data_IF_336243793875
#
_entry.id   IF_336243793875
#
_cell.length_a   1.000
_cell.length_b   1.000
_cell.length_c   1.000
_cell.angle_alpha   90.00
_cell.angle_beta   90.00
_cell.angle_gamma   90.00
#
_symmetry.space_group_name_H-M   'P 1'
#
loop_
_entity.id
_entity.type
_entity.pdbx_description
1 polymer ?
#
# COMPACT_ATOMS: atom_id res chain seq x y z
N UNK A 1 -11.59 -26.94 4.72
CA UNK A 1 -12.93 -27.22 4.84
C UNK A 1 -13.25 -26.01 4.22
N UNK A 2 -14.32 -25.72 3.16
CA UNK A 2 -14.95 -24.25 2.76
C UNK A 2 -16.01 -23.75 3.05
N UNK A 3 -15.72 -22.15 3.66
CA UNK A 3 -16.88 -21.64 3.85
C UNK A 3 -17.75 -20.67 3.31
N UNK A 4 -19.46 -21.78 2.94
CA UNK A 4 -19.74 -20.97 2.07
C UNK A 4 -20.69 -19.67 2.22
N UNK A 5 -19.95 -18.69 2.32
CA UNK A 5 -20.22 -17.06 3.00
C UNK A 5 -20.57 -16.07 2.16
N UNK A 6 -20.54 -15.79 0.63
CA UNK A 6 -20.96 -14.69 0.89
C UNK A 6 -21.79 -15.38 -0.84
N UNK A 7 -23.07 -15.11 -1.03
CA UNK A 7 -24.23 -14.81 -2.19
C UNK A 7 -23.61 -15.55 -3.29
N UNK A 8 -23.93 -16.79 -2.59
CA UNK A 8 -23.93 -18.17 -3.89
C UNK A 8 -24.99 -18.19 -4.98
N UNK A 9 -26.47 -17.76 -3.77
CA UNK A 9 -28.04 -17.69 -4.16
C UNK A 9 -28.02 -16.89 -5.13
N UNK A 10 -28.71 -17.25 -6.16
CA UNK A 10 -29.83 -16.18 -7.33
C UNK A 10 -30.17 -14.83 -6.23
N UNK A 11 -31.10 -15.66 -5.63
CA UNK A 11 -31.83 -14.39 -4.66
C UNK A 11 -31.04 -13.05 -3.80
N UNK A 12 -29.41 -13.51 -3.13
CA UNK A 12 -29.46 -12.58 -2.49
C UNK A 12 -28.40 -11.90 -3.62
N UNK A 13 -28.23 -12.61 -5.06
CA UNK A 13 -27.55 -11.52 -6.09
C UNK A 13 -28.76 -10.54 -6.24
N UNK A 14 -29.58 -11.25 -6.41
CA UNK A 14 -30.83 -9.71 -6.92
C UNK A 14 -30.82 -8.74 -5.93
N UNK A 15 -31.12 -9.39 -5.01
CA UNK A 15 -31.06 -8.03 -3.77
C UNK A 15 -29.65 -7.81 -3.83
N UNK A 16 -28.61 -7.53 -3.70
CA UNK A 16 -27.29 -6.78 -3.85
C UNK A 16 -27.40 -5.88 -5.00
N UNK A 17 -27.96 -6.39 -6.36
CA UNK A 17 -28.57 -5.67 -7.58
C UNK A 17 -29.52 -4.21 -7.31
N UNK A 18 -30.41 -5.05 -6.52
CA UNK A 18 -31.71 -3.74 -6.36
C UNK A 18 -30.95 -2.83 -5.21
N UNK A 19 -30.50 -3.36 -3.82
CA UNK A 19 -29.65 -2.38 -2.74
C UNK A 19 -28.70 -0.95 -4.05
N UNK A 20 -28.04 -2.00 -4.48
CA UNK A 20 -27.15 -1.11 -4.94
C UNK A 20 -27.93 -0.34 -6.38
N UNK A 21 -29.02 -0.44 -7.29
CA UNK A 21 -29.52 -0.08 -8.00
C UNK A 21 -30.27 1.79 -7.12
N UNK A 22 -30.40 0.93 -6.17
CA UNK A 22 -31.47 2.29 -4.97
C UNK A 22 -30.40 3.20 -4.87
N UNK A 23 -28.98 3.16 -4.26
CA UNK A 23 -28.06 3.59 -4.16
C UNK A 23 -27.65 4.62 -5.26
N UNK A 24 -27.20 4.00 -6.53
CA UNK A 24 -27.15 4.78 -7.87
C UNK A 24 -27.67 5.47 -8.12
N UNK A 25 -29.10 5.52 -8.39
CA UNK A 25 -30.35 6.23 -8.47
C UNK A 25 -30.51 7.52 -7.20
N UNK A 26 -29.93 7.07 -6.00
CA UNK A 26 -30.26 8.47 -5.01
C UNK A 26 -28.95 9.04 -5.21
N UNK A 27 -27.95 8.67 -5.66
CA UNK A 27 -26.69 9.36 -6.01
C UNK A 27 -26.41 10.31 -7.37
N UNK A 28 -26.83 9.80 -8.09
CA UNK A 28 -26.83 10.50 -9.22
C UNK A 28 -28.11 10.74 -10.34
N UNK A 29 -29.12 10.98 -9.13
CA UNK A 29 -30.17 10.96 -9.99
C UNK A 29 -31.51 10.96 -11.07
N UNK A 30 -30.33 9.71 -11.91
CA UNK A 30 -30.96 8.87 -12.77
C UNK A 30 -31.17 7.38 -12.57
N UNK A 31 -32.03 6.29 -13.48
CA UNK A 31 -31.69 4.98 -12.99
C UNK A 31 -30.61 4.50 -13.86
N UNK A 32 -30.06 3.42 -13.23
CA UNK A 32 -29.02 2.81 -13.72
C UNK A 32 -29.19 2.14 -14.63
N UNK A 33 -28.72 2.90 -16.28
CA UNK A 33 -28.67 2.05 -17.54
C UNK A 33 -28.26 0.34 -17.67
N UNK A 34 -27.79 -0.11 -18.63
CA UNK A 34 -27.31 -1.57 -18.95
C UNK A 34 -26.02 -1.25 -19.36
N UNK A 35 -25.74 -0.28 -19.57
CA UNK A 35 -24.24 0.13 -19.82
C UNK A 35 -23.38 0.47 -18.72
N UNK A 36 -24.05 1.53 -17.62
CA UNK A 36 -23.57 1.83 -16.17
C UNK A 36 -23.22 0.59 -15.10
N UNK A 37 -24.70 -0.53 -15.40
CA UNK A 37 -24.74 -1.64 -14.80
C UNK A 37 -23.21 -2.40 -15.26
N UNK A 38 -22.81 -2.41 -16.28
CA UNK A 38 -22.20 -3.15 -16.57
C UNK A 38 -20.38 -2.83 -15.85
N UNK A 39 -20.44 -1.56 -16.11
CA UNK A 39 -19.68 -0.43 -15.16
C UNK A 39 -19.37 -0.62 -14.01
N UNK A 40 -20.58 -0.47 -13.14
CA UNK A 40 -20.40 -0.98 -12.00
C UNK A 40 -20.13 -2.30 -11.28
N UNK A 41 -20.17 -3.64 -12.04
CA UNK A 41 -20.21 -4.91 -11.94
C UNK A 41 -18.23 -4.81 -12.09
N UNK A 42 -17.70 -4.00 -13.00
CA UNK A 42 -16.00 -4.22 -13.18
C UNK A 42 -15.58 -3.31 -11.75
N UNK A 43 -16.12 -2.26 -11.24
CA UNK A 43 -15.79 -1.61 -10.18
C UNK A 43 -15.80 -2.32 -9.05
N UNK A 44 -16.40 -3.09 -8.80
CA UNK A 44 -16.35 -3.78 -7.45
C UNK A 44 -15.20 -5.00 -7.42
N UNK A 45 -14.31 -4.84 -6.71
CA UNK A 45 -12.93 -5.67 -6.32
C UNK A 45 -13.89 -7.03 -5.61
N UNK A 46 -13.39 -8.29 -6.00
CA UNK A 46 -14.41 -9.65 -5.85
C UNK A 46 -12.90 -10.13 -5.29
N UNK A 47 -11.55 -9.77 -4.80
CA UNK A 47 -11.12 -10.12 -4.04
C UNK A 47 -11.46 -10.30 -2.86
N UNK A 48 -10.94 -11.82 -2.42
CA UNK A 48 -11.21 -12.16 -0.88
C UNK A 48 -9.94 -11.95 -0.07
N UNK A 49 -9.48 -10.75 0.45
CA UNK A 49 -8.96 -10.28 1.95
C UNK A 49 -9.38 -12.03 2.69
N UNK A 50 -8.22 -12.24 3.08
CA UNK A 50 -8.16 -13.24 4.31
C UNK A 50 -8.40 -12.75 5.57
N UNK A 51 -7.81 -11.92 5.43
CA UNK A 51 -8.17 -10.94 6.77
C UNK A 51 -8.81 -9.05 6.50
N UNK A 52 -8.77 -8.74 7.55
CA UNK A 52 -9.58 -7.38 7.30
C UNK A 52 -7.96 -6.90 7.30
N UNK A 53 -7.10 -7.04 7.93
CA UNK A 53 -5.67 -6.32 7.65
C UNK A 53 -4.99 -6.28 6.41
N UNK A 54 -5.21 -7.17 5.78
CA UNK A 54 -5.07 -6.85 3.97
C UNK A 54 -5.48 -6.08 3.42
N UNK A 55 -7.04 -5.65 3.60
CA UNK A 55 -7.56 -4.79 3.24
C UNK A 55 -7.08 -3.16 3.89
N UNK A 56 -6.39 -3.09 4.85
CA UNK A 56 -5.85 -1.54 5.13
C UNK A 56 -4.75 -1.45 4.06
N UNK A 57 -3.81 -2.47 4.17
CA UNK A 57 -2.53 -2.52 3.57
C UNK A 57 -2.57 -2.97 2.44
N UNK A 58 -3.27 -3.37 1.70
CA UNK A 58 -4.05 -2.81 -0.20
C UNK A 58 -4.21 -1.31 -0.11
N UNK A 59 -5.35 -1.14 0.29
CA UNK A 59 -5.58 0.68 0.43
C UNK A 59 -4.54 1.40 0.58
N UNK A 60 -3.70 1.03 1.52
CA UNK A 60 -2.43 2.07 1.93
C UNK A 60 -1.33 1.62 0.85
N UNK A 61 -1.35 0.21 -0.07
CA UNK A 61 0.06 0.50 -1.20
C UNK A 61 -1.14 1.17 -2.54
N UNK A 62 -2.77 1.01 -2.77
CA UNK A 62 -3.29 1.63 -4.05
C UNK A 62 -2.89 3.12 -3.30
N UNK A 63 -2.90 3.64 -2.17
CA UNK A 63 -3.14 5.34 -1.77
C UNK A 63 -1.38 6.07 -2.47
N UNK A 64 -0.57 5.09 -1.93
CA UNK A 64 0.84 5.16 -2.14
C UNK A 64 1.41 5.60 -3.77
N UNK A 65 0.41 4.06 -4.90
CA UNK A 65 0.99 4.42 -5.95
C UNK A 65 0.26 5.40 -6.57
N UNK A 66 -1.34 5.50 -6.27
CA UNK A 66 -1.84 7.25 -6.89
C UNK A 66 -0.93 8.08 -6.91
N UNK A 67 -0.67 8.35 -5.65
CA UNK A 67 0.35 9.52 -5.02
C UNK A 67 1.70 9.57 -6.02
N UNK A 68 2.58 8.50 -5.29
CA UNK A 68 3.75 8.55 -6.40
C UNK A 68 3.74 8.06 -8.09
N UNK A 69 3.35 7.69 -8.41
CA UNK A 69 3.15 6.74 -9.50
C UNK A 69 4.72 5.99 -9.44
N UNK A 70 4.88 5.12 -8.13
CA UNK A 70 5.89 4.22 -8.52
C UNK A 70 5.40 3.04 -9.11
N UNK A 71 6.94 2.00 -9.11
CA UNK A 71 6.25 0.80 -10.20
C UNK A 71 5.71 -0.32 -8.14
N UNK A 72 4.37 -0.79 -8.32
CA UNK A 72 4.40 -2.19 -7.24
C UNK A 72 5.50 -2.65 -6.70
N UNK A 73 6.58 -3.09 -7.38
CA UNK A 73 7.97 -4.08 -6.80
C UNK A 73 8.38 -2.58 -6.16
N UNK A 74 8.30 -1.27 -5.86
CA UNK A 74 9.16 -0.17 -4.83
C UNK A 74 8.28 -0.49 -3.60
N UNK A 75 7.15 -0.85 -3.75
CA UNK A 75 6.47 -0.87 -2.39
C UNK A 75 6.22 -2.20 -1.48
N UNK A 76 6.11 -3.30 -2.52
CA UNK A 76 5.90 -4.69 -2.16
C UNK A 76 6.47 -5.28 -2.79
N UNK A 77 7.55 -6.63 -1.53
CA UNK A 77 8.77 -7.38 -1.81
C UNK A 77 8.15 -8.19 -3.50
N UNK A 78 8.67 -8.23 -4.41
CA UNK A 78 9.28 -8.88 -5.53
C UNK A 78 9.82 -9.98 -5.38
N UNK A 79 9.44 -11.05 -4.29
CA UNK A 79 10.31 -12.09 -3.98
C UNK A 79 11.18 -12.38 -5.38
N UNK A 80 12.28 -12.23 -5.67
CA UNK A 80 12.91 -12.66 -6.73
C UNK A 80 13.26 -14.31 -6.44
N UNK A 81 12.67 -15.40 -7.06
CA UNK A 81 12.65 -16.40 -7.13
C UNK A 81 14.24 -16.63 -7.32
N UNK A 82 14.41 -17.24 -6.17
CA UNK A 82 15.54 -17.80 -5.89
C UNK A 82 16.33 -18.58 -6.62
N UNK A 83 16.82 -18.41 -7.81
CA UNK A 83 17.28 -20.25 -8.46
C UNK A 83 18.08 -21.11 -7.34
N UNK A 84 17.05 -21.93 -6.53
CA UNK A 84 17.37 -23.18 -5.65
C UNK A 84 17.30 -23.70 -6.67
N UNK A 85 18.63 -24.21 -7.41
CA UNK A 85 19.03 -25.43 -8.10
C UNK A 85 20.40 -25.94 -7.53
N UNK A 86 20.49 -26.99 -6.84
CA UNK A 86 21.30 -27.55 -6.01
C UNK A 86 22.06 -28.35 -7.10
N UNK A 87 23.63 -28.31 -7.81
CA UNK A 87 23.87 -28.94 -8.27
C UNK A 87 24.21 -28.78 -10.28
N UNK A 88 24.97 -27.39 -10.62
CA UNK A 88 26.15 -28.36 -11.90
C UNK A 88 27.43 -27.07 -12.39
N UNK A 89 28.36 -27.59 -11.57
CA UNK A 89 29.87 -26.62 -12.39
C UNK A 89 29.76 -26.09 -13.61
N UNK A 90 30.18 -24.59 -13.91
CA UNK A 90 30.81 -24.44 -15.26
C UNK A 90 30.40 -23.27 -15.89
N UNK A 91 30.86 -21.98 -15.82
CA UNK A 91 31.10 -21.14 -16.72
C UNK A 91 29.65 -20.90 -17.47
N UNK A 92 28.66 -19.65 -17.11
CA UNK A 92 29.19 -18.27 -17.83
C UNK A 92 29.01 -17.21 -16.76
N UNK A 93 30.11 -16.35 -17.04
CA UNK A 93 30.47 -15.26 -15.98
C UNK A 93 29.51 -14.21 -16.62
N UNK A 94 28.62 -13.73 -16.19
CA UNK A 94 28.41 -12.55 -15.98
C UNK A 94 27.50 -12.30 -14.43
N UNK A 95 27.56 -12.98 -13.57
CA UNK A 95 27.05 -12.45 -12.02
C UNK A 95 27.47 -10.74 -12.01
N UNK A 96 26.49 -9.73 -11.67
CA UNK A 96 26.89 -8.59 -10.73
C UNK A 96 27.69 -8.81 -9.78
N UNK A 97 29.00 -9.18 -9.59
CA UNK A 97 29.64 -9.30 -8.54
C UNK A 97 29.40 -8.09 -7.57
N UNK A 98 29.05 -8.38 -6.22
CA UNK A 98 28.92 -7.08 -5.17
C UNK A 98 30.04 -7.34 -4.63
N UNK A 99 31.32 -6.31 -4.93
CA UNK A 99 32.42 -6.30 -5.09
C UNK A 99 32.35 -4.98 -3.47
N UNK A 100 31.82 -4.81 -2.76
CA UNK A 100 32.61 -4.49 -1.39
C UNK A 100 32.35 -3.12 -1.44
N UNK A 101 31.43 -2.45 -0.24
CA UNK A 101 31.77 -1.30 0.74
C UNK A 101 30.72 -0.89 1.74
N UNK A 102 31.26 -1.07 2.90
CA UNK A 102 30.43 -0.40 4.33
C UNK A 102 29.55 -1.26 5.08
N UNK A 103 29.40 -1.60 5.91
CA UNK A 103 28.62 -1.89 6.94
C UNK A 103 27.43 -1.27 7.64
N UNK A 104 26.11 -1.98 6.81
CA UNK A 104 24.88 -1.93 6.83
C UNK A 104 23.82 -2.52 6.94
N UNK A 105 23.47 -3.52 7.98
CA UNK A 105 22.90 -4.93 7.59
C UNK A 105 22.30 -4.98 6.27
N UNK A 106 22.07 -5.93 5.74
CA UNK A 106 21.76 -6.37 4.35
C UNK A 106 20.40 -6.81 4.95
N UNK A 107 18.93 -5.70 4.51
CA UNK A 107 17.95 -5.61 4.58
C UNK A 107 17.76 -7.11 3.81
N UNK A 108 16.67 -7.62 5.22
CA UNK A 108 15.66 -9.01 4.60
C UNK A 108 15.26 -8.91 3.27
N UNK A 109 14.47 -7.68 2.92
CA UNK A 109 13.11 -7.72 2.06
C UNK A 109 13.93 -6.04 1.35
N UNK A 110 13.70 -6.18 0.10
CA UNK A 110 13.50 -5.04 -0.76
C UNK A 110 12.10 -4.23 -0.78
N UNK A 111 11.31 -3.53 0.27
CA UNK A 111 10.05 -3.74 0.45
C UNK A 111 10.27 -2.11 1.05
N UNK A 112 8.69 -1.32 0.86
CA UNK A 112 8.80 -0.34 2.15
C UNK A 112 8.15 -1.07 3.39
N UNK A 113 9.27 -0.47 4.32
CA UNK A 113 9.02 -0.66 5.67
C UNK A 113 8.57 0.94 6.61
N UNK A 114 8.23 0.48 8.00
CA UNK A 114 8.18 1.42 8.50
C UNK A 114 9.14 2.59 8.42
N UNK A 115 10.33 1.88 8.75
CA UNK A 115 11.53 2.72 8.70
C UNK A 115 11.78 3.68 7.60
N UNK A 116 11.08 3.60 6.67
CA UNK A 116 11.03 4.29 5.44
C UNK A 116 10.08 5.33 5.24
N UNK A 117 9.33 5.36 6.43
CA UNK A 117 8.27 6.04 6.36
C UNK A 117 8.25 7.06 8.03
N UNK A 118 8.41 8.33 7.67
CA UNK A 118 8.46 9.73 8.90
C UNK A 118 6.98 10.37 8.87
N UNK A 119 6.68 10.14 10.03
CA UNK A 119 5.35 11.29 10.50
C UNK A 119 5.83 12.30 10.88
N UNK A 120 5.32 13.37 10.41
CA UNK A 120 5.57 14.93 10.98
C UNK A 120 4.26 15.74 11.42
N UNK A 121 4.41 16.17 12.03
CA UNK A 121 3.63 17.43 12.80
C UNK A 121 4.12 18.58 11.77
N UNK A 122 2.92 19.65 11.16
CA UNK A 122 3.39 20.66 10.49
C UNK A 122 1.99 21.73 11.39
N UNK A 123 3.39 22.65 11.86
CA UNK A 123 2.40 23.56 12.56
C UNK A 123 2.33 25.02 12.01
N UNK A 124 1.08 25.34 11.66
CA UNK A 124 0.98 26.50 10.98
C UNK A 124 1.01 28.09 11.58
N UNK A 125 2.13 28.79 11.97
CA UNK A 125 2.43 29.70 12.68
C UNK A 125 1.36 30.86 12.60
N UNK A 126 0.51 31.30 11.40
CA UNK A 126 -0.56 31.77 11.17
C UNK A 126 -1.82 31.43 11.59
N UNK A 127 -1.83 30.32 11.48
CA UNK A 127 -3.36 29.06 11.95
C UNK A 127 -3.41 28.62 12.97
N UNK A 128 -3.39 28.77 14.34
CA UNK A 128 -3.41 28.36 15.50
C UNK A 128 -4.34 27.00 15.32
N UNK A 129 -5.15 27.16 15.03
CA UNK A 129 -6.56 26.18 15.09
C UNK A 129 -6.08 24.55 15.38
N UNK A 130 -5.27 24.04 14.40
CA UNK A 130 -4.83 22.46 14.05
C UNK A 130 -3.57 22.59 13.54
N UNK A 131 -2.90 21.62 13.91
CA UNK A 131 -1.53 21.02 13.44
C UNK A 131 -2.01 19.99 12.52
N UNK A 132 -1.30 20.13 11.11
CA UNK A 132 -1.52 19.41 9.91
C UNK A 132 -0.64 18.38 10.01
N UNK A 133 -0.95 16.94 9.89
CA UNK A 133 -0.46 15.76 9.64
C UNK A 133 0.09 15.60 8.21
N UNK A 134 1.55 15.22 8.42
CA UNK A 134 2.01 14.80 7.07
C UNK A 134 2.93 13.95 7.08
N UNK A 135 2.49 12.76 6.16
CA UNK A 135 3.75 11.73 6.40
C UNK A 135 4.90 11.63 4.95
N UNK A 136 6.30 11.65 5.46
CA UNK A 136 7.11 11.53 4.33
C UNK A 136 7.89 10.06 4.09
N UNK A 137 7.32 9.53 2.83
CA UNK A 137 7.80 8.41 1.85
C UNK A 137 8.63 7.86 1.14
N UNK A 138 9.70 7.58 1.89
CA UNK A 138 11.18 7.12 1.15
C UNK A 138 11.33 5.98 0.14
N UNK A 139 11.24 6.30 -1.25
CA UNK A 139 11.43 4.77 -1.85
C UNK A 139 12.51 4.75 -2.00
N UNK A 140 13.66 4.01 -2.18
CA UNK A 140 14.71 3.77 -2.02
C UNK A 140 15.06 2.65 -3.12
N UNK A 141 13.93 1.59 -3.44
CA UNK A 141 14.06 0.57 -4.22
C UNK A 141 13.77 0.04 -5.54
N UNK A 142 14.17 1.23 -5.92
CA UNK A 142 14.01 1.51 -7.97
C UNK A 142 14.97 0.53 -8.18
N UNK A 143 14.55 0.10 -9.94
CA UNK A 143 15.19 -0.59 -10.89
C UNK A 143 16.21 -0.16 -11.09
N UNK A 144 17.37 -1.10 -10.44
CA UNK A 144 19.16 -0.95 -10.54
C UNK A 144 19.26 0.46 -9.33
N UNK A 145 18.67 -0.02 -8.61
CA UNK A 145 19.16 0.91 -7.00
C UNK A 145 20.50 0.61 -6.36
N UNK A 146 20.77 -0.96 -6.34
CA UNK A 146 21.87 -1.54 -6.48
C UNK A 146 23.81 -1.10 -7.22
N UNK A 147 22.72 -0.52 -8.58
CA UNK A 147 23.87 0.21 -9.32
C UNK A 147 24.56 1.93 -8.77
N UNK A 148 23.66 2.69 -8.49
CA UNK A 148 22.95 3.77 -8.13
C UNK A 148 21.91 3.96 -7.49
N UNK A 149 22.07 4.15 -6.18
CA UNK A 149 21.17 4.59 -5.35
C UNK A 149 20.80 6.08 -5.42
N UNK A 150 19.59 6.61 -5.88
CA UNK A 150 19.09 7.78 -5.97
C UNK A 150 17.07 7.51 -5.30
N UNK A 151 17.23 7.26 -3.88
CA UNK A 151 16.03 7.39 -3.32
C UNK A 151 15.47 8.25 -3.20
N UNK A 152 13.87 8.25 -3.89
CA UNK A 152 12.96 9.50 -4.05
C UNK A 152 12.24 9.88 -2.87
N UNK A 153 11.69 10.41 -2.40
CA UNK A 153 10.77 11.43 -0.74
C UNK A 153 9.76 11.79 -1.78
N UNK A 154 8.59 11.53 -1.19
CA UNK A 154 7.27 12.09 -1.28
C UNK A 154 6.76 12.35 0.11
N UNK A 155 5.81 13.90 -0.13
CA UNK A 155 5.08 14.18 0.89
C UNK A 155 3.52 14.03 0.61
N UNK A 156 3.35 13.50 1.57
CA UNK A 156 1.36 13.24 2.01
C UNK A 156 1.18 14.21 2.79
N UNK A 157 -0.03 14.46 2.81
CA UNK A 157 -0.67 15.46 3.77
C UNK A 157 -2.25 14.88 4.02
N UNK A 158 -2.30 14.66 5.57
CA UNK A 158 -3.73 14.25 5.80
C UNK A 158 -4.66 15.27 4.62
N UNK A 159 -6.19 14.10 4.84
CA UNK A 159 -7.24 14.76 3.76
C UNK A 159 -8.19 14.16 4.51
N UNK A 160 -9.72 15.05 4.23
CA UNK A 160 -10.50 15.22 5.17
C UNK A 160 -11.41 13.69 5.05
N UNK A 161 -10.78 13.15 4.11
CA UNK A 161 -11.63 11.43 3.95
C UNK A 161 -10.76 10.53 4.16
N UNK A 162 -10.80 9.85 5.75
CA UNK A 162 -10.39 8.66 5.77
C UNK A 162 -10.17 7.54 5.10
N UNK A 163 -11.09 7.57 4.30
CA UNK A 163 -10.94 6.41 3.27
C UNK A 163 -10.05 6.60 2.20
N UNK A 164 -9.70 7.81 1.96
CA UNK A 164 -8.34 8.42 1.14
C UNK A 164 -7.28 8.82 1.57
N UNK A 165 -7.35 9.06 2.35
CA UNK A 165 -6.05 9.25 3.85
C UNK A 165 -5.61 8.46 4.24
N UNK A 166 -4.01 8.24 3.86
CA UNK A 166 -2.41 7.51 3.37
C UNK A 166 -2.19 7.08 4.98
N UNK A 167 -1.83 8.56 5.80
CA UNK A 167 -1.92 8.86 6.82
C UNK A 167 -2.85 7.58 8.14
N UNK A 168 -4.27 7.89 7.44
CA UNK A 168 -5.19 6.93 8.51
C UNK A 168 -4.64 5.66 8.37
N UNK A 169 -4.73 5.18 7.33
CA UNK A 169 -4.38 4.05 6.89
C UNK A 169 -2.86 3.44 7.59
N UNK A 170 -1.77 4.19 6.97
CA UNK A 170 -0.78 3.76 8.01
C UNK A 170 -0.72 3.90 9.26
N UNK A 171 -1.06 4.80 9.97
CA UNK A 171 -0.95 4.70 11.82
C UNK A 171 -2.09 3.71 11.80
N UNK A 172 -3.35 3.57 11.24
CA UNK A 172 -3.83 1.99 11.61
C UNK A 172 -2.71 0.71 11.90
N UNK A 173 -2.16 0.65 10.61
CA UNK A 173 -1.14 -0.42 10.45
C UNK A 173 -0.33 -0.12 11.76
N UNK A 174 0.24 0.93 12.01
CA UNK A 174 2.05 0.81 12.95
C UNK A 174 1.17 1.05 13.79
N UNK A 175 0.45 1.47 14.62
CA UNK A 175 -0.59 1.07 16.08
C UNK A 175 -1.04 -0.68 16.00
N UNK A 176 -1.09 -0.96 14.99
CA UNK A 176 -1.52 -2.63 14.99
C UNK A 176 -0.33 -3.32 15.27
N UNK A 177 0.84 -3.20 14.57
CA UNK A 177 1.79 -3.95 14.67
C UNK A 177 2.95 -3.35 16.04
N UNK A 178 2.54 -1.90 17.08
CA UNK A 178 3.14 -1.74 18.14
C UNK A 178 4.64 -1.19 17.13
N UNK A 179 4.31 -0.63 16.36
CA UNK A 179 5.64 0.08 15.44
C UNK A 179 5.97 1.36 15.75
N UNK A 180 5.57 1.60 16.79
CA UNK A 180 6.08 3.11 17.54
C UNK A 180 7.05 2.38 18.88
N UNK A 181 6.48 1.13 19.27
CA UNK A 181 7.57 0.87 20.28
C UNK A 181 8.99 -0.03 19.67
N UNK A 182 9.15 -0.21 18.40
CA UNK A 182 10.56 -0.18 17.68
C UNK A 182 11.30 0.76 18.33
N UNK A 183 12.63 -0.09 18.64
CA UNK A 183 14.07 0.46 19.12
C UNK A 183 14.63 1.60 18.33
N UNK A 184 14.27 0.98 17.07
CA UNK A 184 14.66 1.36 15.58
C UNK A 184 13.74 3.21 15.72
N UNK A 185 12.69 2.97 16.24
CA UNK A 185 11.82 4.56 15.73
C UNK A 185 12.60 5.66 17.46
N UNK A 186 13.07 6.58 16.46
CA UNK A 186 13.71 7.36 17.78
C UNK A 186 12.48 8.69 18.35
N UNK A 187 12.70 8.42 20.03
CA UNK A 187 11.89 10.11 20.90
C UNK A 187 11.87 11.16 19.56
N UNK A 188 10.56 11.49 19.40
CA UNK A 188 10.38 12.68 18.29
C UNK A 188 10.75 13.78 18.80
N UNK A 189 12.03 14.39 17.72
CA UNK A 189 12.59 15.38 18.07
C UNK A 189 12.13 16.96 17.92
N UNK A 190 11.66 17.47 19.06
CA UNK A 190 10.85 18.90 19.46
C UNK A 190 11.48 19.82 18.44
#
# INVERSE_FOLDING_TARGET
MYDKGRVSKRGAMTQYRAQFGMLYNKENGRLIDTNDRKEVLKACDKSVYRTERQRVQYALILLLLFGTGCRPAELVDVKRKRRDNPGSDEEDLEGDVDMGGVEGGTRLYDALCYEDVRLLVVHDPDNSVRDVLAIEVKLSHHKGHNKRPKPTIFFFTEVDDPIFCAITHFVSLALADEAFEAPSLTTPKR
#
